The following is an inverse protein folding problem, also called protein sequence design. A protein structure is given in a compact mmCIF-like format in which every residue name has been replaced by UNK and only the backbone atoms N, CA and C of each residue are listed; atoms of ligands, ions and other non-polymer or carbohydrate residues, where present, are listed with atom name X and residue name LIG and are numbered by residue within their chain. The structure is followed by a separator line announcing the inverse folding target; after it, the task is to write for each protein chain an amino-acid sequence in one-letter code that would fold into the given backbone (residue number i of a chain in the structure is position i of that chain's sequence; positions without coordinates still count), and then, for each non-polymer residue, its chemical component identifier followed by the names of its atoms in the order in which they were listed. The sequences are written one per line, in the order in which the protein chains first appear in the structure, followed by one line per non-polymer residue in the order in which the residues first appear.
data_IF_119703586820
#
_entry.id   IF_119703586820
#
_cell.length_a   1.000
_cell.length_b   1.000
_cell.length_c   1.000
_cell.angle_alpha   90.00
_cell.angle_beta   90.00
_cell.angle_gamma   90.00
#
_symmetry.space_group_name_H-M   'P 1'
#
loop_
_entity.id
_entity.type
_entity.pdbx_description
1 polymer ?
#
# COMPACT_ATOMS: atom_id res chain seq x y z
N UNK A 1 14.68 -8.75 16.07
CA UNK A 1 13.12 -8.45 15.18
C UNK A 1 14.26 -8.01 14.41
N UNK A 2 14.28 -8.03 12.36
CA UNK A 2 14.39 -7.56 12.07
C UNK A 2 13.24 -6.11 11.70
N UNK A 3 13.45 -5.30 11.69
CA UNK A 3 12.59 -4.08 11.67
C UNK A 3 13.01 -3.73 10.61
N UNK A 4 12.22 -3.30 9.64
CA UNK A 4 11.84 -2.73 8.41
C UNK A 4 11.74 -0.96 8.17
N UNK A 5 12.39 -0.17 7.55
CA UNK A 5 11.74 1.38 7.08
C UNK A 5 10.12 1.14 6.83
N UNK A 6 9.44 2.35 7.12
CA UNK A 6 7.93 2.47 6.88
C UNK A 6 7.88 2.07 5.38
N UNK A 7 8.61 2.89 4.51
CA UNK A 7 8.64 2.55 2.86
C UNK A 7 9.34 1.54 2.55
N UNK A 8 10.02 0.58 3.30
CA UNK A 8 10.10 -0.98 2.29
C UNK A 8 9.07 -1.26 3.10
N UNK A 9 7.79 -1.65 4.58
CA UNK A 9 6.97 -2.19 5.04
C UNK A 9 5.77 -2.17 3.40
N UNK A 10 5.94 -1.03 3.19
CA UNK A 10 4.57 -0.73 2.16
C UNK A 10 5.36 -1.19 0.65
N UNK A 11 6.33 -0.73 0.35
CA UNK A 11 6.69 -1.67 -1.08
C UNK A 11 6.79 -2.88 -1.24
N UNK A 12 7.21 -3.46 0.05
CA UNK A 12 6.76 -5.48 0.44
C UNK A 12 5.37 -5.81 -0.56
N UNK A 13 4.19 -5.12 0.00
CA UNK A 13 2.73 -5.03 -0.98
C UNK A 13 2.98 -4.34 -2.18
N UNK A 14 3.73 -3.70 -2.54
CA UNK A 14 4.00 -3.13 -3.85
C UNK A 14 2.87 -1.84 -3.79
N UNK A 15 2.57 -1.22 -2.48
CA UNK A 15 2.09 0.46 -2.17
C UNK A 15 3.19 1.09 -1.99
N UNK A 16 2.28 2.24 -2.40
CA UNK A 16 3.18 3.96 -2.24
C UNK A 16 2.48 4.28 -1.33
N UNK A 17 2.68 4.97 -0.25
CA UNK A 17 2.20 6.42 0.58
C UNK A 17 2.67 7.59 -0.05
N UNK A 18 1.56 7.72 0.07
CA UNK A 18 1.68 9.54 -0.31
C UNK A 18 2.86 10.25 0.90
N UNK A 19 2.87 10.31 1.72
CA UNK A 19 4.23 10.74 3.00
C UNK A 19 4.49 9.59 3.70
N UNK A 20 6.06 9.08 3.61
CA UNK A 20 6.10 8.16 3.97
C UNK A 20 6.78 8.42 5.64
N UNK A 21 6.77 9.68 6.35
CA UNK A 21 6.53 10.19 7.34
C UNK A 21 5.25 10.01 8.34
N UNK A 22 4.40 10.33 7.78
CA UNK A 22 2.98 10.25 8.58
C UNK A 22 2.23 9.25 7.76
N UNK A 23 1.96 8.84 6.44
CA UNK A 23 1.01 7.84 5.79
C UNK A 23 1.05 6.82 6.84
N UNK A 24 -0.29 6.96 7.59
CA UNK A 24 -0.42 5.29 8.07
C UNK A 24 -1.17 4.15 7.03
N UNK A 25 -1.22 4.60 6.29
CA UNK A 25 -1.65 3.31 5.18
C UNK A 25 -1.17 3.53 3.43
N UNK A 26 -1.51 3.17 2.56
CA UNK A 26 -0.99 2.88 1.32
C UNK A 26 -2.09 2.30 0.58
N UNK A 27 -1.57 2.77 -0.85
CA UNK A 27 -2.57 1.87 -2.15
C UNK A 27 -1.62 1.72 -3.38
N UNK A 28 -2.13 0.08 -3.58
CA UNK A 28 -0.60 -0.01 -5.11
C UNK A 28 -1.88 1.13 -6.16
N UNK A 29 -0.83 1.43 -7.18
CA UNK A 29 -1.28 2.59 -8.54
C UNK A 29 -2.62 1.38 -9.11
N UNK A 30 -2.83 0.32 -9.33
CA UNK A 30 -4.13 -0.53 -9.63
C UNK A 30 -5.17 -0.13 -8.61
N UNK A 31 -5.03 0.44 -7.37
CA UNK A 31 -5.88 0.05 -6.49
C UNK A 31 -6.51 -1.30 -5.91
N UNK A 32 -5.87 -2.36 -6.41
CA UNK A 32 -6.22 -4.04 -6.08
C UNK A 32 -5.40 -4.15 -4.88
N UNK A 33 -4.44 -3.33 -4.17
CA UNK A 33 -3.80 -3.52 -2.68
C UNK A 33 -4.05 -2.37 -1.89
N UNK A 34 -4.24 -2.74 -0.70
CA UNK A 34 -4.25 -1.70 0.58
C UNK A 34 -3.45 -2.38 1.61
N UNK A 35 -2.77 -1.26 1.92
CA UNK A 35 -1.83 -1.69 3.66
C UNK A 35 -1.98 -0.68 4.32
N UNK A 36 -2.46 -1.38 5.58
CA UNK A 36 -1.78 -0.04 6.37
C UNK A 36 -1.43 -0.64 7.77
N UNK A 37 -0.87 0.27 8.62
CA UNK A 37 -0.33 0.21 9.87
C UNK A 37 -1.23 0.07 10.96
N UNK A 38 -0.69 -1.16 11.97
CA UNK A 38 -1.54 -1.45 12.96
C UNK A 38 -0.51 -1.61 13.91
N UNK A 39 -1.22 -0.84 15.04
CA UNK A 39 -0.21 -1.16 16.16
C UNK A 39 -0.68 -3.00 16.60
N UNK A 40 0.52 -3.53 16.95
CA UNK A 40 0.00 -4.97 17.38
C UNK A 40 -0.57 -5.42 19.08
N UNK A 41 -0.30 -4.28 19.44
CA UNK A 41 -1.16 -3.94 20.71
C UNK A 41 -2.55 -4.03 20.96
N UNK A 42 -3.12 -3.37 19.79
CA UNK A 42 -4.40 -2.57 19.81
C UNK A 42 -5.35 -3.65 19.16
N UNK A 43 -4.66 -4.78 18.83
CA UNK A 43 -5.29 -6.32 18.53
C UNK A 43 -5.65 -7.21 19.53
N UNK A 44 -6.76 -7.41 19.74
CA UNK A 44 -7.21 -8.40 20.77
C UNK A 44 -6.51 -9.99 20.25
N UNK A 45 -6.56 -10.87 21.49
CA UNK A 45 -6.17 -12.19 21.17
C UNK A 45 -6.74 -12.92 19.86
N UNK A 46 -7.82 -12.49 19.92
CA UNK A 46 -8.66 -13.04 18.49
C UNK A 46 -8.64 -12.76 17.55
N UNK A 47 -7.63 -11.81 17.08
CA UNK A 47 -6.90 -11.00 15.92
C UNK A 47 -8.41 -10.33 15.76
N UNK A 48 -9.59 -9.67 16.10
CA UNK A 48 -9.93 -8.67 16.21
C UNK A 48 -8.94 -7.48 16.71
N UNK A 49 -9.81 -6.30 15.84
CA UNK A 49 -9.51 -4.70 15.86
C UNK A 49 -10.60 -4.16 16.32
N UNK A 50 -10.89 -3.44 16.83
CA UNK A 50 -12.02 -2.26 17.13
C UNK A 50 -11.53 -0.54 17.92
N UNK A 51 -11.85 0.16 16.88
CA UNK A 51 -11.84 1.37 17.10
C UNK A 51 -12.56 2.21 17.48
N UNK A 52 -13.90 1.98 17.52
CA UNK A 52 -15.14 2.53 17.83
C UNK A 52 -15.03 3.14 19.58
N UNK A 53 -15.17 4.57 19.56
CA UNK A 53 -15.46 4.94 20.81
C UNK A 53 -14.24 5.30 21.69
N UNK A 54 -13.16 5.26 20.78
CA UNK A 54 -11.72 5.38 21.53
C UNK A 54 -11.34 6.45 21.85
N UNK A 55 -10.50 6.60 23.34
CA UNK A 55 -10.85 8.19 23.97
C UNK A 55 -10.22 9.18 23.40
N UNK A 56 -9.16 8.59 22.67
CA UNK A 56 -7.79 9.24 22.21
C UNK A 56 -8.45 10.04 20.42
N UNK A 57 -9.53 9.31 19.99
CA UNK A 57 -10.12 9.59 18.51
C UNK A 57 -9.71 11.38 18.42
N UNK A 58 -10.08 11.99 19.19
CA UNK A 58 -9.22 13.53 18.70
C UNK A 58 -8.27 14.16 19.13
N UNK A 59 -7.35 12.89 18.79
CA UNK A 59 -5.80 13.38 18.94
C UNK A 59 -5.25 12.68 17.44
N UNK A 60 -6.06 11.94 16.63
CA UNK A 60 -6.14 11.57 15.42
C UNK A 60 -6.99 11.73 14.30
N UNK A 61 -8.40 12.16 14.59
CA UNK A 61 -9.21 12.12 13.21
C UNK A 61 -8.81 13.54 12.48
N UNK A 62 -8.28 14.40 12.98
CA UNK A 62 -8.02 15.29 11.91
C UNK A 62 -6.25 15.42 11.25
N UNK A 63 -5.74 14.14 11.53
CA UNK A 63 -4.16 13.95 11.05
C UNK A 63 -4.36 13.80 9.92
N UNK A 64 -3.44 13.99 8.53
CA UNK A 64 -3.43 13.73 7.72
C UNK A 64 -3.30 12.46 7.08
N UNK A 65 -2.24 11.25 7.83
CA UNK A 65 -2.56 10.06 7.97
C UNK A 65 -3.98 9.54 8.03
N UNK A 66 -4.69 9.81 9.28
CA UNK A 66 -5.92 9.23 9.37
C UNK A 66 -6.92 9.60 7.96
N UNK A 67 -6.82 11.10 7.14
CA UNK A 67 -7.48 11.07 6.12
C UNK A 67 -7.44 10.41 5.31
N UNK A 68 -5.55 9.59 5.04
CA UNK A 68 -5.76 8.98 3.61
C UNK A 68 -5.96 7.39 4.17
N UNK A 69 -5.84 7.19 5.50
CA UNK A 69 -6.35 5.79 5.96
C UNK A 69 -8.03 5.58 5.53
N UNK A 70 -8.97 6.53 5.73
CA UNK A 70 -10.15 6.97 5.57
C UNK A 70 -10.33 6.25 4.35
N UNK A 71 -9.28 7.25 3.38
CA UNK A 71 -9.53 7.15 2.05
C UNK A 71 -9.15 5.39 0.66
N UNK A 72 -7.94 4.91 2.23
CA UNK A 72 -7.70 3.57 1.93
C UNK A 72 -8.07 2.79 2.12
N UNK A 73 -9.22 2.78 3.52
CA UNK A 73 -9.97 1.51 3.77
C UNK A 73 -11.85 1.30 2.78
N UNK A 74 -11.57 2.69 2.50
CA UNK A 74 -12.73 2.78 1.04
C UNK A 74 -12.32 1.74 -0.05
N UNK A 75 -11.07 2.03 -0.71
CA UNK A 75 -10.98 1.80 -1.65
C UNK A 75 -10.38 -0.09 -1.10
N UNK A 76 -10.18 -0.77 0.03
CA UNK A 76 -9.79 -1.86 0.28
C UNK A 76 -11.51 -2.72 0.32
N UNK A 77 -12.28 -2.06 0.79
CA UNK A 77 -13.76 -2.38 0.74
C UNK A 77 -14.79 -2.09 -0.53
N UNK A 78 -14.35 -1.23 -1.87
CA UNK A 78 -14.51 -1.45 -2.96
C UNK A 78 -14.20 -2.19 -3.79
N UNK A 79 -13.06 -2.34 -3.90
CA UNK A 79 -11.92 -3.07 -4.79
C UNK A 79 -11.28 -4.00 -4.26
N UNK A 80 -11.13 -4.28 -3.11
CA UNK A 80 -10.24 -5.61 -2.51
C UNK A 80 -11.14 -6.69 -1.76
N UNK A 81 -12.54 -6.57 -1.58
CA UNK A 81 -13.55 -7.44 -0.98
C UNK A 81 -13.19 -6.89 0.81
N UNK A 82 -13.06 -5.95 0.93
CA UNK A 82 -12.61 -5.15 1.79
C UNK A 82 -11.33 -5.76 2.79
N UNK A 83 -10.74 -6.38 2.10
CA UNK A 83 -9.51 -7.21 2.30
C UNK A 83 -8.13 -6.06 2.50
N UNK A 84 -7.10 -5.54 3.31
CA UNK A 84 -5.90 -4.89 3.49
C UNK A 84 -4.54 -5.73 4.34
N UNK A 85 -3.67 -5.44 3.72
CA UNK A 85 -2.56 -6.04 4.13
C UNK A 85 -2.10 -5.29 5.38
N UNK A 86 -1.69 -5.83 6.78
CA UNK A 86 -0.81 -5.50 7.61
C UNK A 86 0.24 -5.15 7.98
N UNK A 87 0.91 -4.15 8.38
CA UNK A 87 2.49 -3.81 9.02
C UNK A 87 2.03 -3.39 10.08
N UNK A 88 2.53 -4.52 10.63
CA UNK A 88 3.04 -4.19 12.20
C UNK A 88 3.51 -3.57 13.03
N UNK A 89 2.82 -2.75 13.95
CA UNK A 89 3.94 -1.07 14.31
C UNK A 89 3.91 -2.23 15.93
N UNK A 90 5.29 -2.51 16.55
CA UNK A 90 5.28 -2.22 17.66
C UNK A 90 6.15 -1.49 18.76
N UNK A 91 5.35 -1.22 20.14
CA UNK A 91 5.56 0.06 21.16
C UNK A 91 6.60 -0.44 21.45
N UNK A 92 7.67 0.31 21.69
CA UNK A 92 8.44 0.75 22.87
C UNK A 92 8.53 0.46 24.18
N UNK A 93 7.67 0.94 24.65
CA UNK A 93 7.45 0.91 26.11
C UNK A 93 5.65 1.22 25.92
N UNK A 94 5.20 0.33 26.32
CA UNK A 94 3.47 0.64 26.41
C UNK A 94 2.64 1.17 27.40
N UNK A 95 3.76 1.56 28.27
CA UNK A 95 3.31 2.88 29.69
C UNK A 95 3.40 4.04 29.09
N UNK A 96 4.09 4.06 27.99
CA UNK A 96 4.63 5.64 27.88
C UNK A 96 3.23 6.32 26.54
N UNK A 97 2.54 7.23 26.59
CA UNK A 97 2.08 7.87 25.79
C UNK A 97 2.38 9.36 25.58
N UNK A 98 2.31 9.63 24.03
CA UNK A 98 1.88 8.58 23.05
C UNK A 98 2.93 7.55 22.82
N UNK A 99 2.54 6.22 22.79
CA UNK A 99 3.45 5.19 22.25
C UNK A 99 4.26 5.66 21.29
N UNK A 100 5.95 5.28 21.66
CA UNK A 100 6.79 5.15 20.75
C UNK A 100 7.27 4.03 20.14
N UNK A 101 7.86 3.92 18.61
CA UNK A 101 7.85 2.85 17.42
C UNK A 101 9.02 2.14 17.95
N UNK A 102 8.87 0.75 18.10
CA UNK A 102 10.44 -0.13 18.19
C UNK A 102 10.96 -0.77 17.01
N UNK A 103 9.52 -0.99 16.24
CA UNK A 103 9.79 -1.98 15.24
C UNK A 103 8.62 -1.81 13.98
N UNK A 104 8.78 -1.83 12.92
CA UNK A 104 7.69 -2.08 11.76
C UNK A 104 7.87 -3.44 11.06
N UNK A 105 7.03 -3.87 10.42
CA UNK A 105 7.24 -5.18 9.75
C UNK A 105 5.76 -5.76 8.85
N UNK A 106 6.00 -6.02 7.43
CA UNK A 106 5.16 -6.65 7.12
C UNK A 106 4.60 -8.05 6.94
N UNK A 107 3.40 -7.53 8.00
CA UNK A 107 2.27 -9.65 7.83
C UNK A 107 2.04 -10.14 6.43
N UNK A 108 2.68 -11.36 6.01
CA UNK A 108 2.95 -11.86 4.77
C UNK A 108 2.25 -13.51 5.11
N UNK A 109 1.46 -13.73 6.31
CA UNK A 109 0.72 -15.33 5.98
C UNK A 109 -1.00 -14.89 6.41
N UNK A 110 -1.11 -12.97 6.47
CA UNK A 110 -2.83 -13.20 6.90
C UNK A 110 -2.84 -11.71 6.38
N UNK A 111 -4.57 -11.51 6.15
CA UNK A 111 -4.91 -10.09 5.97
C UNK A 111 -5.94 -9.66 7.19
N UNK A 112 -6.00 -8.90 7.06
CA UNK A 112 -7.63 -8.14 7.97
C UNK A 112 -8.55 -7.98 6.95
N UNK A 113 -9.83 -8.57 7.47
CA UNK A 113 -11.19 -8.40 6.70
C UNK A 113 -11.70 -6.98 7.25
N UNK A 114 -12.30 -5.77 6.89
CA UNK A 114 -12.48 -4.54 6.95
C UNK A 114 -14.42 -5.19 7.43
N UNK A 115 -14.57 -5.23 8.52
CA UNK A 115 -15.94 -4.86 8.76
C UNK A 115 -17.27 -4.04 8.96
N UNK A 116 -16.43 -3.35 9.90
CA UNK A 116 -17.11 -1.75 9.87
C UNK A 116 -15.77 -0.17 9.21
N UNK A 117 -16.83 0.90 9.15
CA UNK A 117 -16.03 1.71 8.81
C UNK A 117 -16.89 2.94 8.81
N UNK A 118 -16.17 3.92 9.70
CA UNK A 118 -16.96 5.31 10.14
C UNK A 118 -16.35 6.33 9.39
N UNK A 119 -17.07 6.48 8.16
CA UNK A 119 -15.89 7.66 6.87
C UNK A 119 -15.90 8.87 7.20
N UNK A 120 -16.15 9.46 8.41
CA UNK A 120 -16.17 10.68 9.02
C UNK A 120 -15.13 10.89 9.98
N UNK A 121 -15.67 9.85 10.95
CA UNK A 121 -14.35 9.62 12.12
C UNK A 121 -12.97 9.14 12.08
N UNK A 122 -13.35 7.87 10.72
CA UNK A 122 -12.54 6.97 10.61
C UNK A 122 -11.89 6.09 11.16
N UNK A 123 -12.99 5.46 12.38
CA UNK A 123 -12.65 4.53 13.30
C UNK A 123 -13.61 3.55 12.47
N UNK A 124 -12.86 2.25 12.99
CA UNK A 124 -13.11 1.13 12.17
C UNK A 124 -13.03 -0.10 13.02
N UNK A 125 -13.48 -1.32 12.59
CA UNK A 125 -13.51 -2.65 12.95
C UNK A 125 -12.92 -3.75 11.85
N UNK A 126 -12.06 -4.38 12.55
CA UNK A 126 -11.53 -5.42 11.19
C UNK A 126 -10.84 -6.74 12.11
N UNK A 127 -10.75 -7.96 11.26
CA UNK A 127 -11.04 -8.98 12.07
C UNK A 127 -9.33 -9.92 10.83
N UNK A 128 -8.51 -10.17 11.83
CA UNK A 128 -7.56 -11.43 11.25
C UNK A 128 -7.91 -12.61 10.33
N UNK A 129 -7.57 -12.96 9.19
CA UNK A 129 -8.41 -13.30 8.00
C UNK A 129 -7.22 -14.31 7.43
N UNK A 130 -7.45 -15.83 7.19
CA UNK A 130 -6.78 -16.39 5.93
C UNK A 130 -6.90 -15.85 4.53
N UNK A 131 -6.20 -14.77 3.73
CA UNK A 131 -6.25 -14.84 2.73
C UNK A 131 -6.30 -15.86 1.35
N UNK A 132 -6.12 -17.05 1.55
CA UNK A 132 -5.70 -18.21 0.65
C UNK A 132 -7.09 -18.95 1.31
N UNK A 133 -8.26 -19.22 1.96
CA UNK A 133 -9.45 -19.36 2.43
C UNK A 133 -10.36 -18.78 1.85
N UNK A 134 -11.40 -19.85 0.83
CA UNK A 134 -12.71 -19.28 0.44
C UNK A 134 -13.68 -18.36 0.38
N UNK A 135 -14.19 -18.68 2.16
CA UNK A 135 -14.53 -18.40 2.87
C UNK A 135 -13.72 -17.09 3.80
N UNK A 136 -13.08 -16.78 3.39
CA UNK A 136 -11.70 -15.63 4.93
C UNK A 136 -12.02 -16.34 6.02
N UNK A 137 -11.70 -17.72 6.36
CA UNK A 137 -11.46 -18.26 7.42
C UNK A 137 -10.83 -17.13 8.29
N UNK A 138 -11.65 -16.96 9.52
CA UNK A 138 -11.31 -15.98 11.01
C UNK A 138 -9.62 -16.58 11.47
N UNK A 139 -8.56 -15.83 11.92
CA UNK A 139 -7.59 -15.96 12.15
C UNK A 139 -7.31 -15.22 13.92
N UNK A 140 -6.46 -15.59 14.55
CA UNK A 140 -6.09 -15.46 15.87
C UNK A 140 -4.32 -14.76 15.65
N UNK A 141 -4.37 -14.16 16.94
CA UNK A 141 -3.36 -13.85 16.80
C UNK A 141 -1.82 -14.91 17.39
N UNK A 142 -2.41 -15.97 17.88
CA UNK A 142 -1.67 -17.08 18.34
C UNK A 142 -1.46 -17.78 16.92
N UNK A 143 -2.34 -17.95 15.78
CA UNK A 143 -2.39 -18.56 14.73
C UNK A 143 -0.83 -18.11 14.06
N UNK A 144 -0.51 -16.85 14.15
CA UNK A 144 1.09 -16.01 13.79
C UNK A 144 2.12 -17.01 14.01
N UNK A 145 2.79 -17.00 12.89
CA UNK A 145 3.86 -18.07 12.81
C UNK A 145 5.11 -16.91 14.06
N UNK A 146 5.58 -17.56 14.81
CA UNK A 146 6.84 -17.73 15.89
C UNK A 146 7.76 -16.43 14.97
N UNK A 147 8.27 -16.49 13.95
CA UNK A 147 9.33 -15.91 13.64
C UNK A 147 8.92 -15.20 12.17
N UNK A 148 8.72 -13.73 12.12
CA UNK A 148 8.04 -12.88 10.93
C UNK A 148 9.08 -12.98 9.86
N UNK A 149 8.71 -12.63 8.68
CA UNK A 149 9.37 -12.92 7.35
C UNK A 149 10.85 -12.40 7.75
N UNK A 150 11.47 -13.36 6.83
CA UNK A 150 12.74 -12.22 6.49
C UNK A 150 12.91 -11.21 5.32
N UNK A 151 12.62 -10.26 5.57
CA UNK A 151 12.38 -9.14 4.49
C UNK A 151 13.84 -9.23 3.82
N UNK A 152 13.73 -9.91 2.57
CA UNK A 152 14.89 -9.88 1.20
C UNK A 152 14.33 -9.19 1.02
N UNK A 153 15.25 -7.70 0.86
CA UNK A 153 14.72 -6.65 -0.43
C UNK A 153 14.77 -6.85 -1.92
N UNK A 154 14.03 -6.38 -2.41
CA UNK A 154 13.90 -6.90 -3.86
C UNK A 154 15.21 -6.30 -4.64
N UNK A 155 16.17 -7.59 -4.85
CA UNK A 155 16.96 -7.58 -5.57
C UNK A 155 16.86 -6.56 -6.84
N UNK A 156 18.24 -5.01 -6.55
CA UNK A 156 17.97 -4.27 -7.12
C UNK A 156 18.11 -4.41 -8.95
N UNK A 157 19.02 -5.41 -8.91
CA UNK A 157 19.35 -5.94 -10.60
C UNK A 157 17.64 -6.82 -11.52
N UNK A 158 16.71 -6.58 -10.73
CA UNK A 158 15.81 -7.11 -11.05
C UNK A 158 14.76 -5.80 -11.88
N UNK A 159 14.81 -4.25 -11.32
CA UNK A 159 15.02 -3.03 -12.07
C UNK A 159 15.16 -3.46 -13.31
N UNK A 160 15.07 -4.06 -14.23
CA UNK A 160 15.94 -3.93 -15.96
C UNK A 160 14.51 -2.81 -15.80
N UNK A 161 15.35 -1.81 -15.93
CA UNK A 161 14.70 -0.72 -16.19
C UNK A 161 13.59 -0.87 -17.87
N UNK A 162 12.89 -1.14 -17.70
CA UNK A 162 11.62 -0.83 -19.18
C UNK A 162 11.61 0.42 -19.43
N UNK A 163 12.37 1.24 -19.52
CA UNK A 163 12.84 2.57 -20.26
C UNK A 163 13.67 2.90 -21.29
N UNK A 164 13.61 2.06 -22.02
CA UNK A 164 13.97 1.51 -23.35
C UNK A 164 12.88 1.33 -24.18
N UNK A 165 11.63 1.69 -23.68
CA UNK A 165 11.03 2.12 -25.13
C UNK A 165 11.87 3.47 -25.44
N UNK A 166 12.44 3.45 -26.52
CA UNK A 166 12.83 4.17 -27.34
C UNK A 166 11.57 4.48 -27.79
N UNK A 167 11.32 6.35 -27.58
CA UNK A 167 10.35 6.83 -28.36
C UNK A 167 10.75 6.80 -30.05
N UNK A 168 10.48 5.81 -30.48
CA UNK A 168 10.04 5.55 -32.04
C UNK A 168 9.21 7.04 -31.96
N UNK A 169 9.95 7.99 -32.50
CA UNK A 169 9.46 9.45 -33.15
C UNK A 169 8.68 8.17 -34.46
N UNK A 170 7.35 8.61 -34.41
CA UNK A 170 6.86 8.13 -35.64
C UNK A 170 7.47 8.81 -36.68
N UNK A 171 8.40 8.29 -37.96
CA UNK A 171 8.74 9.20 -39.01
C UNK A 171 7.62 9.34 -40.47
N UNK A 172 7.46 10.40 -40.37
CA UNK A 172 7.14 10.77 -41.17
C UNK A 172 7.24 10.26 -42.63
N UNK A 173 6.55 9.93 -44.00
CA UNK A 173 6.68 9.45 -44.77
C UNK A 173 6.17 10.20 -45.67
N UNK A 174 7.10 10.94 -46.72
CA UNK A 174 6.37 11.41 -48.21
C UNK A 174 5.56 10.65 -48.84
N UNK A 175 4.19 11.03 -48.66
CA UNK A 175 3.07 9.90 -49.99
C UNK A 175 3.70 9.48 -51.50
N UNK A 176 4.65 10.73 -51.90
CA UNK A 176 5.05 10.87 -53.52
C UNK A 176 6.25 10.29 -53.41
N UNK A 177 7.02 10.17 -52.88
CA UNK A 177 8.84 9.96 -52.51
C UNK A 177 9.28 8.80 -51.79
N UNK A 178 7.89 8.54 -50.75
CA UNK A 178 8.58 7.59 -49.88
C UNK A 178 9.95 7.20 -49.59
N UNK A 179 10.36 8.62 -48.50
CA UNK A 179 11.08 8.89 -48.13
C UNK A 179 10.73 9.54 -46.76
N UNK A 180 11.48 9.60 -45.96
CA UNK A 180 11.63 10.00 -44.72
C UNK A 180 11.49 11.51 -44.63
N UNK A 181 10.95 11.81 -43.96
CA UNK A 181 10.54 13.62 -44.03
C UNK A 181 11.43 14.35 -42.91
N UNK A 182 12.11 15.18 -43.06
CA UNK A 182 12.92 16.02 -42.33
C UNK A 182 11.80 16.52 -40.72
N UNK A 183 12.05 17.05 -39.71
CA UNK A 183 11.20 17.94 -38.52
C UNK A 183 10.70 18.74 -39.02
N UNK A 184 10.44 19.52 -40.01
CA UNK A 184 9.77 20.15 -40.79
C UNK A 184 8.26 19.86 -41.44
N UNK A 185 8.87 18.67 -41.75
CA UNK A 185 7.23 17.71 -42.26
C UNK A 185 7.39 18.20 -44.04
N UNK A 186 8.07 19.05 -44.67
CA UNK A 186 8.48 19.44 -46.05
C UNK A 186 9.23 18.25 -46.39
N UNK A 187 9.13 18.00 -47.58
CA UNK A 187 9.62 16.61 -48.53
C UNK A 187 11.05 17.72 -49.24
N UNK A 188 11.66 17.09 -48.67
CA UNK A 188 13.03 18.51 -49.93
C UNK A 188 13.10 17.85 -51.44
N UNK A 189 13.17 16.73 -51.56
CA UNK A 189 12.70 16.25 -53.13
C UNK A 189 11.86 16.95 -54.26
N UNK A 190 10.31 16.98 -53.31
CA UNK A 190 8.95 17.38 -54.25
C UNK A 190 8.42 18.75 -53.39
N UNK A 191 8.81 19.28 -52.55
CA UNK A 191 8.22 20.14 -51.23
C UNK A 191 6.86 20.36 -51.26
N UNK A 192 6.75 18.83 -50.95
CA UNK A 192 5.27 18.27 -50.40
C UNK A 192 5.21 18.07 -48.85
N UNK A 193 3.93 18.63 -48.21
CA UNK A 193 4.11 18.43 -46.64
C UNK A 193 3.00 16.90 -46.49
#
# INVERSE_FOLDING_TARGET
MKTTTLAEAFAFFGTYPDNPRWSWSAVSPDLKTVAVTIWENEVGVDGSIDVFGSPDLADWTSKPGNRERIRNLKIARENCGGLFHVIWVTARDLNETPWTIAGRYPEDHFMMKLLELDEVTGEFSAVLVDPASEDQERRTMADRPAKPPVYSPPNPSTRRRTSQQETQRATATCQTCCIELPATGICDTCGQT
#
